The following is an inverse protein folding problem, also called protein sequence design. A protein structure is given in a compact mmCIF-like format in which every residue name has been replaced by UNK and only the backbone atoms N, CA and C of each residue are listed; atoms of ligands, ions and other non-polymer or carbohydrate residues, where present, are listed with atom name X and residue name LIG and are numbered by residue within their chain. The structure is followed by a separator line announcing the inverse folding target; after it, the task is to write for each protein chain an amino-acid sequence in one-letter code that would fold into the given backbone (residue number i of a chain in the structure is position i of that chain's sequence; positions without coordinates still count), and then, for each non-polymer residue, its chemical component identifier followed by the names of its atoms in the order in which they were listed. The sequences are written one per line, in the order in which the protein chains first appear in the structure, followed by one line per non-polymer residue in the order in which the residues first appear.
data_IF_416035229018
#
_entry.id   IF_416035229018
#
_cell.length_a   1.000
_cell.length_b   1.000
_cell.length_c   1.000
_cell.angle_alpha   90.00
_cell.angle_beta   90.00
_cell.angle_gamma   90.00
#
_symmetry.space_group_name_H-M   'P 1'
#
loop_
_entity.id
_entity.type
_entity.pdbx_description
1 polymer ?
#
# COMPACT_ATOMS: atom_id res chain seq x y z
N UNK A 1 18.15 -3.63 -7.68
CA UNK A 1 18.63 -3.43 -6.57
C UNK A 1 17.03 -4.03 -5.32
N UNK A 2 17.44 -4.43 -4.47
CA UNK A 2 16.54 -4.74 -3.96
C UNK A 2 15.64 -3.11 -3.03
N UNK A 3 14.50 -3.46 -3.48
CA UNK A 3 13.43 -1.67 -3.31
C UNK A 3 12.61 -2.17 -2.20
N UNK A 4 11.73 -3.14 -1.71
CA UNK A 4 11.39 -3.62 -0.57
C UNK A 4 11.63 -3.37 0.71
N UNK A 5 11.40 -2.78 1.52
CA UNK A 5 11.92 -2.90 3.32
C UNK A 5 11.68 -4.06 3.57
N UNK A 6 12.49 -4.13 4.47
CA UNK A 6 12.53 -5.29 5.66
C UNK A 6 11.43 -5.25 7.06
N UNK A 7 11.13 -5.80 7.23
CA UNK A 7 10.02 -6.11 8.59
C UNK A 7 10.62 -5.14 9.94
N UNK A 8 11.91 -5.01 9.79
CA UNK A 8 12.45 -4.40 11.06
C UNK A 8 13.21 -2.99 10.39
N UNK A 9 12.79 -2.69 9.04
CA UNK A 9 13.06 -1.12 8.75
C UNK A 9 11.80 -0.60 8.93
N UNK A 10 10.47 -1.24 8.56
CA UNK A 10 8.92 -1.07 8.78
C UNK A 10 8.42 -0.81 10.04
N UNK A 11 9.28 -1.84 11.27
CA UNK A 11 9.02 -1.46 12.51
C UNK A 11 9.45 0.11 13.14
N UNK A 12 10.79 0.19 12.65
CA UNK A 12 11.52 1.18 13.03
C UNK A 12 11.00 2.72 12.08
N UNK A 13 10.32 2.66 11.02
CA UNK A 13 9.32 3.74 10.68
C UNK A 13 8.05 3.83 11.61
N UNK A 14 7.46 2.58 11.65
CA UNK A 14 6.56 2.96 12.75
C UNK A 14 6.46 3.45 14.01
N UNK A 15 7.49 2.74 14.61
CA UNK A 15 8.02 3.25 16.05
C UNK A 15 8.61 4.87 16.42
N UNK A 16 8.84 5.22 14.84
CA UNK A 16 8.80 6.91 15.40
C UNK A 16 8.20 7.72 14.68
N UNK A 17 6.82 6.87 14.56
CA UNK A 17 5.52 7.96 14.23
C UNK A 17 5.35 7.81 12.83
N UNK A 18 6.02 7.22 11.93
CA UNK A 18 6.41 7.23 10.66
C UNK A 18 5.04 6.55 9.74
N UNK A 19 4.93 6.66 8.02
CA UNK A 19 4.10 6.06 7.93
C UNK A 19 4.94 5.23 6.59
N UNK A 20 4.45 3.96 5.89
CA UNK A 20 4.58 2.84 5.29
C UNK A 20 3.65 3.07 3.97
N UNK A 21 3.49 3.68 2.79
CA UNK A 21 3.01 3.01 1.73
C UNK A 21 3.65 2.40 0.63
N UNK A 22 2.42 1.46 0.45
CA UNK A 22 2.52 0.16 -0.35
C UNK A 22 2.29 0.81 -1.85
N UNK A 23 3.77 0.21 -2.51
CA UNK A 23 3.54 0.54 -3.88
C UNK A 23 2.89 -0.89 -4.82
N UNK A 24 2.73 0.08 -6.23
CA UNK A 24 1.62 -1.00 -7.00
C UNK A 24 2.70 -1.26 -7.81
N UNK A 25 3.85 -0.67 -7.88
CA UNK A 25 4.57 -1.54 -9.12
C UNK A 25 5.02 -2.89 -8.94
N UNK A 26 4.53 -3.91 -9.89
CA UNK A 26 4.71 -5.26 -9.96
C UNK A 26 5.61 -6.10 -9.36
N UNK A 27 6.74 -5.48 -9.67
CA UNK A 27 8.17 -6.11 -9.28
C UNK A 27 8.52 -5.89 -7.87
N UNK A 28 7.58 -5.08 -6.74
CA UNK A 28 7.41 -5.01 -5.84
C UNK A 28 6.22 -5.70 -4.93
N UNK A 29 5.64 -5.94 -5.84
CA UNK A 29 4.73 -6.73 -5.49
C UNK A 29 4.79 -8.57 -5.56
N UNK A 30 5.89 -8.89 -6.59
CA UNK A 30 5.82 -10.42 -6.75
C UNK A 30 7.38 -10.46 -7.61
N UNK A 31 8.23 -10.89 -7.04
CA UNK A 31 9.50 -11.44 -7.59
C UNK A 31 9.94 -11.37 -8.83
N UNK A 32 8.92 -11.95 -9.79
CA UNK A 32 9.08 -12.52 -11.15
C UNK A 32 7.88 -11.66 -12.32
N UNK A 33 7.23 -10.84 -11.53
CA UNK A 33 5.96 -10.11 -12.16
C UNK A 33 6.09 -9.38 -13.67
N UNK A 34 7.56 -8.94 -14.22
CA UNK A 34 7.97 -8.48 -15.67
C UNK A 34 8.59 -9.55 -16.61
N UNK A 35 8.27 -11.02 -15.60
CA UNK A 35 9.03 -12.16 -16.95
C UNK A 35 7.93 -12.74 -18.32
N UNK A 36 8.47 -13.34 -18.92
CA UNK A 36 7.61 -13.32 -20.06
C UNK A 36 7.12 -14.81 -19.51
N UNK A 37 5.42 -14.41 -19.98
CA UNK A 37 4.60 -15.33 -19.48
C UNK A 37 4.03 -15.52 -17.92
N UNK A 38 4.39 -14.72 -17.03
CA UNK A 38 4.31 -14.83 -15.90
C UNK A 38 2.56 -13.99 -15.61
N UNK A 39 1.72 -14.37 -15.05
CA UNK A 39 0.58 -13.63 -14.69
C UNK A 39 0.50 -12.21 -14.11
N UNK A 40 -0.25 -11.13 -14.30
CA UNK A 40 0.14 -9.64 -14.01
C UNK A 40 -0.46 -9.54 -12.76
N UNK A 41 0.46 -9.02 -11.75
CA UNK A 41 -0.13 -8.42 -10.54
C UNK A 41 -1.35 -8.14 -10.35
N UNK A 42 -2.33 -8.10 -9.53
CA UNK A 42 -3.40 -7.49 -8.83
C UNK A 42 -3.49 -6.94 -7.57
N UNK A 43 -4.73 -6.24 -7.63
CA UNK A 43 -5.35 -5.76 -5.84
C UNK A 43 -5.40 -6.78 -4.78
N UNK A 44 -5.33 -8.40 -5.29
CA UNK A 44 -5.05 -9.10 -4.58
C UNK A 44 -3.35 -9.09 -3.46
N UNK A 45 -2.85 -9.10 -4.59
CA UNK A 45 -1.72 -9.09 -4.64
C UNK A 45 -0.53 -7.48 -2.87
N UNK A 46 -1.38 -6.51 -4.00
CA UNK A 46 -1.71 -5.37 -3.57
C UNK A 46 -2.22 -5.14 -1.95
N UNK A 47 -3.35 -5.90 -1.52
CA UNK A 47 -4.01 -6.55 -0.44
C UNK A 47 -3.20 -7.50 0.62
N UNK A 48 -2.30 -8.15 -0.02
CA UNK A 48 -1.33 -9.07 0.67
C UNK A 48 -0.36 -8.31 1.60
N UNK A 49 0.24 -7.40 0.52
CA UNK A 49 1.41 -6.47 1.17
C UNK A 49 0.79 -5.73 2.41
N UNK A 50 -0.09 -5.03 2.14
CA UNK A 50 -1.37 -3.86 3.20
C UNK A 50 -1.42 -4.99 4.52
N UNK A 51 -1.88 -5.97 4.30
CA UNK A 51 -1.73 -6.45 5.30
C UNK A 51 -0.52 -7.43 6.44
N UNK A 52 0.14 -7.67 5.44
CA UNK A 52 1.44 -8.06 5.98
C UNK A 52 2.18 -6.48 6.99
N UNK A 53 1.80 -5.31 5.96
CA UNK A 53 2.44 -4.45 6.92
C UNK A 53 2.04 -3.83 8.37
N UNK A 54 0.67 -4.40 7.98
CA UNK A 54 -0.44 -3.94 9.17
C UNK A 54 -0.35 -4.90 10.42
N UNK A 55 0.37 -6.24 10.29
CA UNK A 55 0.87 -7.27 10.86
C UNK A 55 1.84 -7.33 11.45
N UNK A 56 3.02 -5.98 10.97
CA UNK A 56 4.15 -5.72 11.44
C UNK A 56 4.56 -4.54 12.08
N UNK A 57 3.49 -3.75 11.77
CA UNK A 57 3.46 -2.40 12.61
C UNK A 57 2.09 -1.31 12.77
N UNK A 58 0.81 -2.66 12.95
CA UNK A 58 0.20 -2.19 13.26
C UNK A 58 -1.01 -1.15 11.82
N UNK A 59 -2.21 -0.95 11.89
CA UNK A 59 -2.61 -0.22 11.32
C UNK A 59 -2.79 1.52 10.95
N UNK A 60 -2.68 1.89 12.09
CA UNK A 60 -2.03 3.11 12.13
C UNK A 60 -1.05 3.82 11.53
N UNK A 61 0.14 2.97 10.70
CA UNK A 61 1.25 3.48 9.75
C UNK A 61 0.99 2.71 8.79
N UNK A 62 0.06 2.51 7.92
CA UNK A 62 -0.08 1.70 6.58
C UNK A 62 -0.83 2.37 5.98
N UNK A 63 -0.39 2.15 4.53
CA UNK A 63 -1.96 3.11 3.65
C UNK A 63 -1.06 3.11 2.03
N UNK A 64 -1.61 3.91 1.13
CA UNK A 64 -1.63 3.57 -0.24
C UNK A 64 -0.17 4.68 -0.54
N UNK A 65 0.42 3.99 -1.69
CA UNK A 65 1.72 4.84 -2.12
C UNK A 65 1.98 4.26 -3.55
N UNK A 66 0.60 4.64 -4.49
CA UNK A 66 0.11 3.90 -5.26
C UNK A 66 1.16 3.86 -7.09
N UNK A 67 2.03 5.07 -7.00
CA UNK A 67 2.86 5.30 -8.11
C UNK A 67 2.22 5.34 -9.93
N UNK A 68 1.19 5.69 -9.68
CA UNK A 68 0.35 5.41 -11.01
C UNK A 68 1.02 5.85 -12.13
N UNK A 69 1.77 7.10 -12.13
CA UNK A 69 2.20 7.88 -13.53
C UNK A 69 3.97 7.35 -13.82
N UNK A 70 4.45 5.55 -12.53
CA UNK A 70 5.55 5.64 -12.46
C UNK A 70 5.55 4.31 -13.74
N UNK A 71 4.73 3.55 -13.91
CA UNK A 71 4.69 2.36 -14.88
C UNK A 71 3.31 2.18 -15.69
N UNK A 72 2.63 1.10 -16.84
CA UNK A 72 2.14 1.03 -17.32
C UNK A 72 1.32 -0.29 -16.99
N UNK A 73 0.34 -0.46 -17.10
CA UNK A 73 -0.13 -2.00 -17.52
C UNK A 73 0.32 -3.00 -16.07
N UNK A 74 0.61 -2.16 -14.71
CA UNK A 74 0.90 -3.35 -14.08
C UNK A 74 0.01 -4.18 -13.37
N UNK A 75 -0.78 -3.60 -12.97
CA UNK A 75 -1.90 -4.35 -11.91
C UNK A 75 -3.28 -4.53 -13.20
N UNK A 76 -3.83 -5.95 -13.15
CA UNK A 76 -4.49 -6.10 -14.53
C UNK A 76 -5.82 -5.87 -14.16
N UNK A 77 -6.28 -5.61 -12.82
CA UNK A 77 -7.46 -5.16 -12.11
C UNK A 77 -7.36 -3.47 -11.37
N UNK A 78 -6.20 -2.64 -11.34
CA UNK A 78 -6.01 -1.87 -11.05
C UNK A 78 -4.84 -1.21 -12.25
N UNK A 79 -5.59 -0.12 -13.16
CA UNK A 79 -4.23 0.27 -14.49
C UNK A 79 -5.08 2.03 -13.55
N UNK A 80 -6.13 2.25 -13.56
CA UNK A 80 -6.39 3.51 -12.90
C UNK A 80 -6.76 4.13 -11.66
N UNK A 81 -6.83 5.03 -11.25
CA UNK A 81 -6.86 5.76 -9.82
C UNK A 81 -8.53 5.54 -9.61
N UNK A 82 -9.18 5.41 -11.02
CA UNK A 82 -10.70 4.91 -10.90
C UNK A 82 -10.56 3.37 -10.64
N UNK A 83 -9.80 2.80 -10.40
CA UNK A 83 -10.48 1.10 -10.55
C UNK A 83 -10.36 1.03 -9.04
N UNK A 84 -9.29 1.43 -7.97
CA UNK A 84 -9.44 1.71 -6.46
C UNK A 84 -10.43 1.43 -5.59
N UNK A 85 -11.55 1.25 -6.32
CA UNK A 85 -13.03 0.25 -5.85
C UNK A 85 -12.20 -1.19 -5.73
N UNK A 86 -11.41 -1.71 -6.68
CA UNK A 86 -11.53 -2.69 -6.61
C UNK A 86 -10.58 -3.29 -5.48
N UNK A 87 -9.51 -2.78 -5.40
CA UNK A 87 -8.77 -3.05 -4.03
C UNK A 87 -9.76 -2.80 -2.92
N UNK A 88 -10.44 -2.14 -2.52
CA UNK A 88 -11.17 -1.84 -1.63
C UNK A 88 -12.33 -3.10 -1.20
N UNK A 89 -12.33 -3.55 -2.27
CA UNK A 89 -13.81 -4.77 -2.33
C UNK A 89 -12.36 -5.92 -1.96
N UNK A 90 -11.38 -5.59 -2.48
CA UNK A 90 -10.66 -7.11 -2.34
C UNK A 90 -9.94 -7.01 -0.75
N UNK A 91 -10.09 -5.90 0.15
CA UNK A 91 -9.80 -5.89 1.86
C UNK A 91 -10.71 -6.15 2.37
N UNK A 92 -12.29 -5.73 1.65
CA UNK A 92 -13.30 -6.15 2.47
C UNK A 92 -13.85 -7.63 2.67
N UNK A 93 -13.45 -8.11 1.53
CA UNK A 93 -13.45 -9.64 1.28
C UNK A 93 -12.52 -10.59 2.37
N UNK A 94 -11.42 -9.95 2.59
CA UNK A 94 -10.52 -10.45 3.71
C UNK A 94 -10.89 -10.14 4.96
N UNK A 95 -12.07 -9.65 4.73
CA UNK A 95 -12.99 -9.08 6.27
C UNK A 95 -11.89 -8.15 7.45
N UNK A 96 -11.40 -7.15 6.36
CA UNK A 96 -10.75 -5.84 6.62
C UNK A 96 -11.95 -4.83 6.99
N UNK A 97 -12.40 -4.30 8.21
CA UNK A 97 -12.92 -3.19 8.82
C UNK A 97 -13.33 -2.72 8.21
N UNK A 98 -14.64 -1.82 7.76
CA UNK A 98 -14.42 -0.41 7.23
C UNK A 98 -13.64 0.98 7.63
N UNK A 99 -13.25 0.58 8.87
CA UNK A 99 -12.58 1.67 9.89
C UNK A 99 -11.40 1.47 9.22
N UNK A 100 -10.72 0.01 9.27
CA UNK A 100 -9.36 0.43 8.65
C UNK A 100 -9.44 0.23 7.42
N UNK A 101 -9.82 0.27 6.48
CA UNK A 101 -9.78 0.56 5.00
C UNK A 101 -10.06 2.43 5.16
N UNK A 102 -10.66 2.64 5.88
CA UNK A 102 -10.77 4.52 5.54
C UNK A 102 -8.75 5.26 6.24
N UNK A 103 -8.37 4.06 7.27
CA UNK A 103 -7.29 4.33 7.82
C UNK A 103 -6.05 4.42 6.53
N UNK A 104 -6.32 2.92 5.76
CA UNK A 104 -5.12 2.98 4.60
C UNK A 104 -5.53 3.96 3.86
N UNK A 105 -6.76 3.86 2.79
CA UNK A 105 -6.70 5.20 1.84
C UNK A 105 -6.12 6.69 2.69
N UNK A 106 -7.10 7.24 3.39
CA UNK A 106 -6.68 8.33 3.99
C UNK A 106 -6.19 8.51 5.04
N UNK A 107 -7.05 8.20 6.11
CA UNK A 107 -6.67 8.63 7.52
C UNK A 107 -5.41 8.50 8.05
N UNK A 108 -4.37 7.39 7.91
CA UNK A 108 -3.33 7.41 8.43
C UNK A 108 -2.30 8.46 7.56
N UNK A 109 -2.38 8.52 6.35
CA UNK A 109 -1.92 9.48 5.63
C UNK A 109 -2.16 11.11 6.22
N UNK A 110 -3.70 11.37 6.12
CA UNK A 110 -3.54 12.84 7.11
C UNK A 110 -3.52 12.94 8.43
N UNK A 111 -3.38 11.68 8.96
CA UNK A 111 -2.91 11.98 10.62
C UNK A 111 -1.56 12.53 10.15
N UNK A 112 -0.35 11.53 9.91
CA UNK A 112 0.89 11.84 9.32
C UNK A 112 1.40 13.02 9.09
N UNK A 113 0.19 14.04 8.20
CA UNK A 113 0.69 14.76 7.47
C UNK A 113 0.68 16.11 8.47
N UNK A 114 -0.44 15.80 9.12
CA UNK A 114 -0.89 17.06 10.40
C UNK A 114 0.02 17.13 11.00
N UNK A 115 0.89 15.95 11.62
CA UNK A 115 1.84 15.96 12.83
C UNK A 115 2.93 16.44 12.00
N UNK A 116 2.92 16.24 10.95
CA UNK A 116 4.99 16.82 10.25
C UNK A 116 4.55 18.19 9.73
N UNK A 117 3.14 18.79 8.60
CA UNK A 117 3.41 20.01 8.46
C UNK A 117 3.28 21.20 9.25
N UNK A 118 3.67 22.30 8.97
CA UNK A 118 3.32 23.26 9.91
C UNK A 118 1.85 23.64 9.91
N UNK A 119 1.78 24.01 11.18
CA UNK A 119 0.48 24.69 11.02
C UNK A 119 -0.23 25.88 9.89
N UNK A 120 -1.00 25.89 9.39
CA UNK A 120 -1.05 26.43 8.52
C UNK A 120 -1.77 28.32 8.96
N UNK A 121 -0.92 29.02 8.88
CA UNK A 121 -1.54 30.87 8.62
C UNK A 121 -2.98 31.03 8.58
#
# INVERSE_FOLDING_TARGET
VVRNAEDEMIRVISDRGGFVGIDFYPEHLLADALEPGHEPATVEHIADHLLHAISVCGEDHVGLGGDFDGFNDACADLQHLCDLPNLERALSRRGVSETVIAKIFSDNLLRYLAEILPAGD
#
